data_IF_136444708562
#
_entry.id   IF_136444708562
#
_cell.length_a   1.000
_cell.length_b   1.000
_cell.length_c   1.000
_cell.angle_alpha   90.00
_cell.angle_beta   90.00
_cell.angle_gamma   90.00
#
_symmetry.space_group_name_H-M   'P 1'
#
loop_
_entity.id
_entity.type
_entity.pdbx_description
1 polymer ?
#
# COMPACT_ATOMS: atom_id res chain seq x y z
N UNK A 1 5.30 -28.77 16.93
CA UNK A 1 5.11 -28.51 15.62
C UNK A 1 3.72 -27.36 15.83
N UNK A 2 4.75 -26.68 15.91
CA UNK A 2 3.56 -24.94 16.20
C UNK A 2 3.46 -24.37 14.86
N UNK A 3 1.96 -24.92 14.10
CA UNK A 3 1.10 -24.19 13.21
C UNK A 3 1.74 -22.45 13.08
N UNK A 4 2.19 -22.00 11.84
CA UNK A 4 2.90 -20.80 11.06
C UNK A 4 1.39 -20.50 10.55
N UNK A 5 0.51 -20.01 10.61
CA UNK A 5 -0.08 -19.20 9.70
C UNK A 5 0.49 -17.81 9.63
N UNK A 6 1.24 -17.92 8.71
CA UNK A 6 2.00 -16.75 7.82
C UNK A 6 0.90 -16.17 6.50
N UNK A 7 -0.93 -16.61 6.83
CA UNK A 7 -1.09 -16.04 5.98
C UNK A 7 -1.60 -14.61 6.50
N UNK A 8 -0.79 -13.57 6.25
CA UNK A 8 -0.25 -12.22 6.55
C UNK A 8 0.23 -12.07 5.16
N UNK A 9 -0.65 -12.47 3.91
CA UNK A 9 -0.54 -11.66 2.52
C UNK A 9 -0.27 -9.91 2.89
N UNK A 10 0.73 -9.33 4.06
CA UNK A 10 1.02 -8.55 4.49
C UNK A 10 1.18 -7.56 3.50
N UNK A 11 0.35 -6.69 2.23
CA UNK A 11 0.88 -5.41 1.84
C UNK A 11 1.99 -4.58 2.33
N UNK A 12 3.06 -5.25 2.33
CA UNK A 12 3.89 -4.59 2.28
C UNK A 12 4.39 -3.53 1.57
N UNK A 13 4.53 -2.47 2.38
CA UNK A 13 4.59 -0.83 1.71
C UNK A 13 5.85 -1.31 -0.08
N UNK A 14 6.47 -1.97 0.32
CA UNK A 14 7.47 -1.64 -1.19
C UNK A 14 7.17 -2.44 -2.23
N UNK A 15 5.85 -3.60 -1.93
CA UNK A 15 5.11 -4.15 -2.80
C UNK A 15 3.89 -3.65 -3.48
N UNK A 16 3.53 -2.22 -2.97
CA UNK A 16 1.85 -1.13 -3.14
C UNK A 16 2.96 -0.54 -3.88
N UNK A 17 3.96 -0.02 -3.63
CA UNK A 17 4.14 0.66 -4.39
C UNK A 17 5.38 0.33 -5.63
N UNK A 18 5.42 -0.76 -5.87
CA UNK A 18 5.77 -1.40 -6.88
C UNK A 18 4.41 -1.60 -7.87
N UNK A 19 3.29 -1.87 -7.25
CA UNK A 19 2.53 -2.19 -7.84
C UNK A 19 1.70 -0.78 -8.35
N UNK A 20 1.83 0.61 -7.39
CA UNK A 20 1.30 1.75 -7.88
C UNK A 20 2.01 2.01 -9.34
N UNK A 21 3.78 2.24 -9.63
CA UNK A 21 4.26 2.46 -10.43
C UNK A 21 3.84 2.23 -11.58
N UNK A 22 3.72 0.62 -11.88
CA UNK A 22 3.82 -0.59 -12.58
C UNK A 22 2.23 -0.12 -13.50
N UNK A 23 1.16 0.02 -12.47
CA UNK A 23 -0.27 0.46 -13.01
C UNK A 23 -0.32 1.97 -13.87
N UNK A 24 0.49 2.86 -13.17
CA UNK A 24 0.35 4.34 -13.31
C UNK A 24 1.14 4.36 -14.68
N UNK A 25 2.19 3.60 -15.12
CA UNK A 25 3.13 3.57 -16.31
C UNK A 25 1.94 3.04 -17.39
N UNK A 26 0.70 2.17 -17.35
CA UNK A 26 0.46 1.54 -18.03
C UNK A 26 -0.91 2.53 -19.13
N UNK A 27 -1.37 3.38 -17.77
CA UNK A 27 -2.55 4.78 -17.72
C UNK A 27 -2.40 5.15 -19.31
N UNK A 28 -0.95 5.84 -19.96
CA UNK A 28 -1.15 6.27 -21.08
C UNK A 28 -1.39 5.80 -22.45
N UNK A 29 -1.60 4.12 -22.05
CA UNK A 29 -1.61 3.40 -23.50
C UNK A 29 -2.91 2.41 -22.99
N UNK A 30 -3.36 2.87 -22.41
CA UNK A 30 -4.93 2.45 -22.30
C UNK A 30 -6.17 3.01 -22.45
N UNK A 31 -6.90 2.18 -22.98
CA UNK A 31 -7.95 2.38 -23.57
C UNK A 31 -8.81 2.68 -22.75
N UNK A 32 -9.95 3.99 -23.16
CA UNK A 32 -10.83 4.85 -21.95
C UNK A 32 -11.69 4.03 -21.08
N UNK A 33 -11.60 2.89 -21.39
CA UNK A 33 -12.90 1.36 -19.90
C UNK A 33 -11.00 0.94 -19.23
N UNK A 34 -10.25 1.06 -19.77
CA UNK A 34 -9.10 0.41 -19.03
C UNK A 34 -8.23 1.42 -18.53
N UNK A 35 -8.28 2.48 -18.69
CA UNK A 35 -7.80 4.16 -17.88
C UNK A 35 -8.90 4.01 -16.73
N UNK A 36 -10.22 3.68 -17.09
CA UNK A 36 -10.91 3.89 -15.65
C UNK A 36 -11.31 2.82 -14.83
N UNK A 37 -10.36 1.89 -15.07
CA UNK A 37 -10.34 0.61 -14.37
C UNK A 37 -9.05 0.87 -13.21
N UNK A 38 -7.88 1.21 -13.95
CA UNK A 38 -6.99 1.44 -13.69
C UNK A 38 -6.49 2.88 -12.70
N UNK A 39 -7.41 3.72 -12.81
CA UNK A 39 -7.35 4.87 -12.21
C UNK A 39 -8.26 4.42 -10.71
N UNK A 40 -9.19 3.32 -10.84
CA UNK A 40 -9.80 3.16 -9.53
C UNK A 40 -8.63 1.98 -8.40
N UNK A 41 -7.97 1.65 -9.55
CA UNK A 41 -6.98 0.50 -8.89
C UNK A 41 -5.92 1.33 -8.12
N UNK A 42 -5.57 2.46 -8.56
CA UNK A 42 -4.51 3.52 -8.28
C UNK A 42 -5.09 4.41 -7.27
N UNK A 43 -6.23 4.35 -6.90
CA UNK A 43 -6.80 5.42 -5.75
C UNK A 43 -7.30 3.92 -4.54
N UNK A 44 -7.34 2.78 -5.09
CA UNK A 44 -7.24 1.88 -3.89
C UNK A 44 -6.00 1.94 -3.16
N UNK A 45 -4.94 1.85 -4.11
CA UNK A 45 -3.55 1.91 -3.67
C UNK A 45 -2.93 2.76 -3.26
N UNK A 46 -3.30 4.54 -3.48
CA UNK A 46 -2.83 5.40 -2.48
C UNK A 46 -3.43 5.24 -0.99
N UNK A 47 -4.73 4.85 -0.86
CA UNK A 47 -5.57 4.81 0.37
C UNK A 47 -4.85 3.79 1.01
N UNK A 48 -4.11 2.53 0.70
CA UNK A 48 -2.94 1.72 0.98
C UNK A 48 -1.56 2.32 1.69
N UNK A 49 -1.36 3.29 0.72
CA UNK A 49 -0.22 3.78 0.88
C UNK A 49 -0.22 4.49 2.91
N UNK A 50 -1.28 5.59 2.70
CA UNK A 50 -1.91 6.24 3.26
C UNK A 50 -2.15 5.41 4.84
N UNK A 51 -2.51 4.48 4.97
CA UNK A 51 -2.86 3.60 6.09
C UNK A 51 -1.19 3.23 6.73
N UNK A 52 -0.83 2.73 5.70
CA UNK A 52 0.71 2.78 6.32
C UNK A 52 1.64 3.75 6.56
N UNK A 53 1.85 4.59 6.13
CA UNK A 53 1.83 6.29 6.25
C UNK A 53 1.93 6.21 7.81
N UNK A 54 0.26 5.97 7.97
CA UNK A 54 -0.74 6.60 9.68
C UNK A 54 -0.02 5.87 10.80
N UNK A 55 -0.02 4.32 10.43
CA UNK A 55 0.74 3.32 11.31
C UNK A 55 1.92 3.71 11.52
N UNK A 56 2.99 4.02 10.80
CA UNK A 56 4.21 4.36 11.23
C UNK A 56 4.19 5.46 12.00
N UNK A 57 3.43 6.57 11.30
CA UNK A 57 3.61 7.87 12.58
C UNK A 57 3.15 7.55 13.81
N UNK A 58 2.04 6.43 14.14
CA UNK A 58 1.25 6.24 15.20
C UNK A 58 2.46 5.50 16.11
N UNK A 59 3.10 4.54 15.67
CA UNK A 59 4.32 4.27 16.11
C UNK A 59 5.36 4.91 16.65
N UNK A 60 5.73 5.80 15.52
CA UNK A 60 6.65 6.81 16.00
C UNK A 60 6.57 7.79 17.58
N UNK A 61 5.20 8.05 17.70
CA UNK A 61 4.84 8.86 18.79
C UNK A 61 4.60 7.75 20.04
N UNK A 62 4.34 6.77 19.83
CA UNK A 62 4.65 5.60 21.00
C UNK A 62 5.73 5.83 21.32
N UNK A 63 6.96 5.64 20.80
CA UNK A 63 8.54 5.04 21.18
C UNK A 63 8.54 6.60 21.76
N UNK A 64 7.84 7.53 21.27
CA UNK A 64 8.96 9.12 21.50
C UNK A 64 8.51 9.20 23.34
N UNK A 65 6.81 9.03 23.93
CA UNK A 65 6.34 9.06 24.83
C UNK A 65 6.91 8.01 25.67
N UNK A 66 7.31 6.85 25.14
CA UNK A 66 8.16 5.88 26.24
C UNK A 66 9.43 6.22 26.80
N UNK A 67 10.42 6.80 25.59
CA UNK A 67 11.46 7.55 26.35
C UNK A 67 12.02 8.71 26.95
N UNK A 68 11.03 9.59 27.31
CA UNK A 68 10.39 10.27 27.94
C UNK A 68 10.12 9.83 29.79
#
# INVERSE_FOLDING_TARGET
MDDIPRQQVGSDLPSVLAEYGHLAAQLPGASRRGAEALRARLAELDELIDQHIARLSETQESDEINRS
#
